data_IF_708707639258
#
_entry.id   IF_708707639258
#
_cell.length_a   1.000
_cell.length_b   1.000
_cell.length_c   1.000
_cell.angle_alpha   90.00
_cell.angle_beta   90.00
_cell.angle_gamma   90.00
#
_symmetry.space_group_name_H-M   'P 1'
#
loop_
_entity.id
_entity.type
_entity.pdbx_description
1 polymer ?
#
# COMPACT_ATOMS: atom_id res chain seq x y z
N UNK A 1 25.05 -15.02 37.49
CA UNK A 1 24.56 -13.88 37.91
C UNK A 1 24.85 -12.61 37.02
N UNK A 2 25.46 -12.88 36.13
CA UNK A 2 25.82 -11.38 36.06
C UNK A 2 24.46 -10.05 35.06
N UNK A 3 24.12 -9.44 35.27
CA UNK A 3 23.24 -8.14 35.22
C UNK A 3 23.60 -7.44 33.55
N UNK A 4 22.70 -7.97 32.86
CA UNK A 4 23.32 -7.52 31.59
C UNK A 4 22.17 -5.98 31.30
N UNK A 5 22.70 -4.93 30.70
CA UNK A 5 22.91 -3.96 30.58
C UNK A 5 21.76 -3.69 29.47
N UNK A 6 20.61 -3.38 29.49
CA UNK A 6 19.68 -3.29 28.46
C UNK A 6 19.56 -1.78 27.94
N UNK A 7 20.14 -1.84 26.80
CA UNK A 7 19.06 -0.26 26.36
C UNK A 7 19.40 0.75 26.65
N UNK A 8 20.85 1.34 25.93
CA UNK A 8 21.10 3.03 25.81
C UNK A 8 20.09 3.50 24.86
N UNK A 9 18.73 3.84 24.65
CA UNK A 9 18.68 4.57 23.18
C UNK A 9 18.75 5.75 23.19
N UNK A 10 19.55 5.45 21.75
CA UNK A 10 19.47 6.78 20.90
C UNK A 10 18.56 7.85 20.59
N UNK A 11 18.69 8.90 21.08
CA UNK A 11 17.80 10.24 21.27
C UNK A 11 18.15 11.24 20.91
N UNK A 12 18.36 11.13 19.38
CA UNK A 12 19.29 11.96 18.42
C UNK A 12 19.47 12.22 17.06
N UNK A 13 18.07 11.96 16.61
CA UNK A 13 19.04 11.64 14.35
C UNK A 13 17.60 12.49 13.73
N UNK A 14 16.21 12.52 14.11
CA UNK A 14 15.34 13.35 13.40
C UNK A 14 15.36 14.79 13.59
N UNK A 15 16.64 15.54 13.54
CA UNK A 15 16.60 16.98 13.69
C UNK A 15 17.76 17.04 12.47
N UNK A 16 18.88 16.28 12.78
CA UNK A 16 19.99 16.40 11.36
C UNK A 16 19.25 16.05 10.07
N UNK A 17 18.33 15.24 9.83
CA UNK A 17 17.66 15.02 8.54
C UNK A 17 16.68 15.73 7.77
N UNK A 18 15.93 16.84 9.04
CA UNK A 18 14.67 17.37 8.53
C UNK A 18 15.82 18.66 7.87
N UNK A 19 16.62 19.21 8.55
CA UNK A 19 17.78 20.09 7.90
C UNK A 19 18.60 19.54 6.60
N UNK A 20 19.03 18.72 6.40
CA UNK A 20 19.57 17.71 5.11
C UNK A 20 18.41 17.78 3.87
N UNK A 21 17.29 17.98 4.17
CA UNK A 21 16.30 17.43 3.42
C UNK A 21 15.84 18.83 2.89
N UNK A 22 16.02 20.06 3.81
CA UNK A 22 15.35 21.37 3.55
C UNK A 22 16.45 22.04 2.72
N UNK A 23 17.97 21.86 3.14
CA UNK A 23 18.86 21.94 2.14
C UNK A 23 18.69 21.47 0.94
N UNK A 24 18.56 20.54 0.74
CA UNK A 24 18.22 19.98 -0.64
C UNK A 24 17.12 20.26 -1.49
N UNK A 25 15.84 20.74 -0.55
CA UNK A 25 14.62 21.04 -1.46
C UNK A 25 15.17 22.59 -1.49
N UNK A 26 15.82 23.37 -0.91
CA UNK A 26 16.25 24.81 -1.39
C UNK A 26 17.44 24.61 -2.29
N UNK A 27 18.12 23.68 -2.68
CA UNK A 27 19.01 23.76 -4.01
C UNK A 27 18.27 23.16 -4.87
N UNK A 28 17.14 22.29 -4.92
CA UNK A 28 16.24 21.96 -6.25
C UNK A 28 15.30 23.56 -6.74
N UNK A 29 15.04 24.49 -5.85
CA UNK A 29 14.66 25.52 -5.86
C UNK A 29 15.44 26.70 -6.70
N UNK A 30 16.62 26.61 -5.94
CA UNK A 30 17.78 27.31 -6.70
C UNK A 30 18.67 26.64 -8.24
N UNK A 31 18.53 25.61 -8.02
CA UNK A 31 18.83 25.01 -9.95
C UNK A 31 17.59 25.63 -10.56
N UNK A 32 16.17 25.16 -10.37
CA UNK A 32 15.01 25.63 -11.20
C UNK A 32 15.41 27.35 -11.42
N UNK A 33 15.64 27.82 -10.22
CA UNK A 33 15.75 29.59 -10.71
C UNK A 33 16.78 30.30 -11.87
N UNK A 34 17.67 29.05 -11.80
CA UNK A 34 18.57 29.46 -13.17
C UNK A 34 18.57 28.75 -14.34
N UNK A 35 17.32 28.49 -14.50
CA UNK A 35 17.14 27.27 -15.45
C UNK A 35 15.72 28.05 -15.78
N UNK A 36 15.31 28.49 -15.31
CA UNK A 36 13.80 29.16 -15.59
C UNK A 36 13.97 30.81 -15.43
N UNK A 37 14.42 31.76 -15.62
CA UNK A 37 14.45 33.13 -15.63
C UNK A 37 13.29 33.51 -15.09
N UNK A 38 11.99 33.28 -15.60
CA UNK A 38 10.60 33.72 -15.25
C UNK A 38 10.71 33.59 -13.90
N UNK A 39 11.40 32.79 -13.43
CA UNK A 39 11.47 31.86 -11.72
C UNK A 39 12.59 32.66 -10.93
N UNK A 40 13.13 33.39 -11.22
CA UNK A 40 14.10 33.86 -10.48
C UNK A 40 14.00 34.21 -9.26
N UNK A 41 15.05 33.78 -7.96
CA UNK A 41 14.37 33.40 -6.55
C UNK A 41 15.90 33.55 -6.13
N UNK A 42 16.00 34.42 -4.72
CA UNK A 42 17.17 34.45 -4.41
C UNK A 42 17.28 33.52 -3.70
N UNK A 43 18.22 32.86 -2.62
CA UNK A 43 18.97 32.14 -1.63
C UNK A 43 18.01 32.33 -0.71
N UNK A 44 17.49 33.61 0.50
CA UNK A 44 16.71 33.64 1.09
C UNK A 44 15.63 33.28 0.95
N UNK A 45 14.65 32.90 0.10
CA UNK A 45 13.78 32.61 -0.79
C UNK A 45 13.51 31.59 -0.67
N UNK A 46 14.77 30.84 -1.26
CA UNK A 46 14.36 29.35 -2.49
C UNK A 46 14.70 28.52 -0.20
N UNK A 47 15.58 29.33 0.87
CA UNK A 47 15.58 28.70 2.17
C UNK A 47 14.13 28.79 3.10
N UNK A 48 13.39 30.29 2.42
CA UNK A 48 12.30 30.15 2.95
C UNK A 48 10.98 29.35 2.48
N UNK A 49 10.90 28.62 1.18
CA UNK A 49 10.06 27.93 0.36
C UNK A 49 10.36 26.38 0.58
N UNK A 50 12.04 25.88 1.00
CA UNK A 50 12.44 24.83 1.32
C UNK A 50 11.57 23.93 1.97
N UNK A 51 10.84 24.13 3.19
CA UNK A 51 9.65 23.47 3.92
C UNK A 51 8.49 22.88 3.15
N UNK A 52 7.96 23.49 2.14
CA UNK A 52 6.83 23.48 1.40
C UNK A 52 7.43 22.29 0.38
N UNK A 53 8.44 22.32 -0.58
CA UNK A 53 9.41 21.42 -0.86
C UNK A 53 9.94 19.95 -0.50
N UNK A 54 10.06 20.00 0.63
CA UNK A 54 10.41 18.54 1.76
C UNK A 54 8.83 18.29 1.66
N UNK A 55 7.69 19.38 2.00
CA UNK A 55 6.75 18.13 2.69
C UNK A 55 6.05 18.11 1.22
N UNK A 56 6.54 17.86 -0.01
CA UNK A 56 5.90 17.61 -1.20
C UNK A 56 6.59 15.81 -1.26
N UNK A 57 8.05 16.24 -1.01
CA UNK A 57 8.84 14.91 -1.36
C UNK A 57 8.69 14.10 0.03
N UNK A 58 7.47 14.08 1.35
CA UNK A 58 7.29 13.23 2.35
C UNK A 58 5.99 12.76 1.68
N UNK A 59 5.35 13.73 0.50
CA UNK A 59 4.11 13.52 0.13
C UNK A 59 4.41 11.91 -1.18
N UNK A 60 5.57 11.82 -1.50
CA UNK A 60 5.85 11.34 -2.45
C UNK A 60 6.04 11.67 -3.93
N UNK A 61 6.29 13.30 -3.92
CA UNK A 61 6.58 14.05 -4.88
C UNK A 61 8.15 14.30 -5.73
N UNK A 62 8.63 13.58 -6.97
CA UNK A 62 9.24 13.22 -7.48
C UNK A 62 9.96 14.79 -7.50
N UNK A 63 11.19 14.96 -7.72
CA UNK A 63 11.84 16.48 -8.34
C UNK A 63 11.41 17.04 -9.74
N UNK A 64 10.92 15.76 -10.67
CA UNK A 64 10.63 16.43 -11.58
C UNK A 64 8.77 16.43 -11.75
N UNK A 65 8.56 15.90 -10.79
CA UNK A 65 6.80 16.28 -10.61
C UNK A 65 7.12 17.88 -9.93
N UNK A 66 7.99 17.79 -8.50
CA UNK A 66 7.85 19.25 -8.24
C UNK A 66 7.97 20.63 -9.33
N UNK A 67 9.07 19.77 -10.48
CA UNK A 67 9.36 21.26 -11.49
C UNK A 67 8.63 21.17 -12.18
N UNK A 68 7.89 20.70 -12.94
CA UNK A 68 6.88 20.32 -14.04
C UNK A 68 5.34 21.09 -13.31
N UNK A 69 5.16 21.18 -12.30
CA UNK A 69 4.03 21.45 -11.37
C UNK A 69 4.44 23.13 -11.22
N UNK A 70 6.31 23.40 -11.00
CA UNK A 70 6.25 24.79 -10.92
C UNK A 70 6.37 25.58 -12.14
N UNK A 71 6.72 24.89 -13.46
CA UNK A 71 7.07 25.40 -14.58
C UNK A 71 5.89 25.43 -16.20
N UNK A 72 4.59 24.28 -15.69
CA UNK A 72 3.77 24.03 -16.73
C UNK A 72 2.88 25.40 -16.43
N UNK A 73 2.61 25.42 -17.49
CA UNK A 73 1.84 27.08 -18.05
C UNK A 73 1.90 28.28 -17.30
N UNK A 74 2.97 28.34 -17.14
CA UNK A 74 3.52 29.71 -16.87
C UNK A 74 3.39 31.09 -17.28
N UNK A 75 2.53 32.07 -16.52
CA UNK A 75 2.11 33.11 -17.29
C UNK A 75 3.63 34.17 -18.40
N UNK A 76 2.71 34.69 -19.18
CA UNK A 76 4.02 35.44 -20.14
C UNK A 76 5.38 36.12 -19.08
N UNK A 77 4.84 36.97 -17.99
CA UNK A 77 5.30 37.14 -16.95
C UNK A 77 5.10 37.36 -15.53
N UNK A 78 6.03 36.94 -14.35
CA UNK A 78 6.38 36.70 -13.45
C UNK A 78 6.84 37.92 -12.69
N UNK A 79 5.98 38.68 -11.56
CA UNK A 79 6.15 39.67 -11.10
C UNK A 79 6.77 39.49 -9.81
N UNK A 80 6.32 38.38 -9.16
CA UNK A 80 6.85 37.74 -7.65
C UNK A 80 6.65 36.65 -7.63
N UNK A 81 7.72 35.91 -8.24
CA UNK A 81 8.26 34.46 -8.35
C UNK A 81 8.27 33.92 -7.06
N UNK A 82 8.77 33.86 -6.29
CA UNK A 82 8.67 33.37 -4.29
C UNK A 82 7.29 33.32 -4.31
N UNK A 83 6.40 34.50 -4.42
CA UNK A 83 5.09 33.97 -3.81
C UNK A 83 4.27 33.46 -4.80
N UNK A 84 4.53 33.44 -6.45
CA UNK A 84 3.96 32.79 -6.87
C UNK A 84 3.95 31.05 -7.24
N UNK A 85 5.82 30.30 -6.59
CA UNK A 85 5.44 29.54 -6.13
C UNK A 85 5.18 28.74 -4.83
N UNK A 86 5.00 29.65 -3.80
CA UNK A 86 4.46 29.19 -2.91
C UNK A 86 3.06 28.96 -2.88
N UNK A 87 2.58 29.78 -3.75
CA UNK A 87 0.89 29.69 -3.99
C UNK A 87 0.75 28.56 -4.91
N UNK A 88 1.45 28.06 -5.44
CA UNK A 88 1.50 27.08 -6.24
C UNK A 88 1.65 25.87 -5.91
N UNK A 89 2.69 25.79 -4.88
CA UNK A 89 3.10 24.89 -3.96
C UNK A 89 2.28 24.06 -2.94
N UNK A 90 1.23 25.09 -2.27
CA UNK A 90 0.42 25.14 -1.32
C UNK A 90 -0.81 24.33 -1.94
N UNK A 91 -1.52 25.62 -3.14
CA UNK A 91 -2.91 25.12 -4.15
C UNK A 91 -2.80 23.67 -5.03
N UNK A 92 -1.61 23.53 -5.06
CA UNK A 92 -1.28 21.89 -5.85
C UNK A 92 -0.96 20.74 -5.02
N UNK A 93 -0.95 21.13 -4.07
CA UNK A 93 0.33 20.03 -3.45
C UNK A 93 -0.27 18.97 -3.01
N UNK A 94 -0.29 17.45 -2.88
CA UNK A 94 -0.04 16.06 -3.25
C UNK A 94 -1.18 15.68 -2.05
N UNK A 95 -1.78 14.87 -2.18
CA UNK A 95 -2.79 14.51 -1.51
C UNK A 95 -2.48 13.39 -0.06
N UNK A 96 -2.07 13.71 0.96
CA UNK A 96 -1.56 12.77 1.96
C UNK A 96 -1.57 11.44 1.16
N UNK A 97 -0.12 10.61 1.05
CA UNK A 97 0.03 8.98 0.93
C UNK A 97 -0.91 8.19 1.80
N UNK A 98 -2.18 7.48 1.41
CA UNK A 98 -2.61 6.84 2.04
C UNK A 98 -1.61 5.52 3.00
N UNK A 99 -1.88 5.66 4.07
CA UNK A 99 -1.24 4.71 5.03
C UNK A 99 -1.50 3.23 4.46
N UNK A 100 -0.57 2.62 4.35
CA UNK A 100 -0.04 1.04 4.03
C UNK A 100 -1.17 0.36 4.75
N UNK A 101 -1.75 -0.34 3.56
CA UNK A 101 -2.77 -1.22 3.92
C UNK A 101 -1.83 -1.83 5.52
N UNK A 102 -2.65 -1.69 6.92
CA UNK A 102 -2.42 -2.95 7.90
C UNK A 102 -1.71 -4.03 7.12
N UNK A 103 -0.82 -4.40 7.23
CA UNK A 103 -0.44 -6.07 7.62
C UNK A 103 -1.10 -6.41 8.17
N UNK A 104 -2.08 -7.66 7.71
CA UNK A 104 -3.02 -8.66 8.25
C UNK A 104 -1.92 -9.22 8.73
N UNK A 105 -2.02 -10.08 10.24
CA UNK A 105 -1.26 -11.51 11.23
C UNK A 105 -2.60 -12.18 11.41
N UNK A 106 -1.66 -12.96 11.28
CA UNK A 106 -2.12 -14.63 11.76
C UNK A 106 -2.27 -14.56 13.19
N UNK A 107 -3.87 -14.80 13.58
CA UNK A 107 -4.71 -14.10 15.27
C UNK A 107 -3.49 -15.27 15.59
N UNK A 108 -2.69 -16.38 15.52
CA UNK A 108 -2.08 -16.89 16.22
C UNK A 108 -0.69 -17.40 16.26
N UNK A 109 -0.49 -17.47 15.33
CA UNK A 109 1.47 -17.13 15.64
C UNK A 109 2.14 -15.54 14.89
N UNK A 110 0.84 -14.69 14.48
CA UNK A 110 1.47 -13.34 14.03
C UNK A 110 2.16 -13.58 12.79
N UNK A 111 1.85 -14.36 12.10
CA UNK A 111 2.64 -14.36 10.50
C UNK A 111 2.06 -13.51 9.72
N UNK A 112 2.87 -13.07 8.68
CA UNK A 112 2.12 -11.94 7.55
C UNK A 112 0.55 -12.91 6.63
N UNK A 113 -0.46 -12.65 6.75
CA UNK A 113 -1.63 -13.40 6.31
C UNK A 113 -2.19 -12.29 4.76
N UNK A 114 -2.18 -12.84 3.49
CA UNK A 114 -2.95 -12.39 2.64
C UNK A 114 -4.31 -11.78 2.58
N UNK A 115 -5.09 -12.97 3.41
CA UNK A 115 -6.65 -12.63 3.65
C UNK A 115 -6.60 -12.48 5.29
N UNK A 116 -7.45 -12.17 6.12
CA UNK A 116 -7.72 -12.00 7.51
C UNK A 116 -8.19 -13.63 8.22
N UNK A 117 -7.33 -14.11 9.50
CA UNK A 117 -8.08 -14.91 9.99
C UNK A 117 -6.13 -15.98 9.96
N UNK A 118 -6.76 -16.76 10.66
CA UNK A 118 -4.80 -17.91 10.73
C UNK A 118 -4.68 -17.99 9.05
N UNK A 119 -3.15 -18.62 9.49
CA UNK A 119 -2.19 -18.61 8.08
C UNK A 119 -2.60 -20.33 8.02
N UNK A 120 -1.81 -20.83 6.71
CA UNK A 120 -1.98 -22.14 6.34
C UNK A 120 -1.36 -23.01 7.61
N UNK A 121 -0.14 -22.67 7.88
CA UNK A 121 0.36 -23.76 8.75
C UNK A 121 -0.37 -23.99 10.05
N UNK A 122 -0.88 -22.99 10.49
CA UNK A 122 -1.44 -22.81 11.91
C UNK A 122 -2.91 -23.87 11.69
N UNK A 123 -3.80 -23.48 10.42
CA UNK A 123 -4.97 -24.56 10.02
C UNK A 123 -4.42 -25.68 9.74
N UNK A 124 -3.14 -26.17 9.10
CA UNK A 124 -3.02 -27.27 8.97
C UNK A 124 -2.87 -28.25 10.06
N UNK A 125 -2.02 -27.07 11.19
CA UNK A 125 -1.24 -27.83 12.90
C UNK A 125 -3.16 -28.02 13.53
N UNK A 126 -3.93 -27.57 13.24
CA UNK A 126 -5.35 -28.05 14.20
C UNK A 126 -5.69 -29.78 13.38
N UNK A 127 -5.79 -30.36 14.88
CA UNK A 127 -6.08 -32.02 14.72
C UNK A 127 -7.29 -31.72 13.25
N UNK A 128 -6.97 -33.02 12.51
CA UNK A 128 -8.27 -32.91 11.60
C UNK A 128 -9.32 -33.41 12.49
N UNK A 129 -9.89 -32.87 11.99
CA UNK A 129 -11.51 -33.04 12.92
C UNK A 129 -11.72 -34.46 12.91
N UNK A 130 -12.38 -34.87 13.94
CA UNK A 130 -12.46 -36.32 13.95
C UNK A 130 -12.95 -37.23 13.16
N UNK A 131 -11.78 -37.80 12.56
CA UNK A 131 -11.62 -38.32 11.50
C UNK A 131 -12.97 -39.66 11.81
N UNK A 132 -13.57 -39.40 10.52
CA UNK A 132 -15.20 -40.55 10.35
C UNK A 132 -14.03 -41.81 10.86
N UNK A 133 -14.54 -42.67 11.28
CA UNK A 133 -14.52 -44.17 11.51
C UNK A 133 -15.04 -44.99 10.16
N UNK A 134 -13.78 -45.84 10.05
CA UNK A 134 -14.07 -46.91 8.95
C UNK A 134 -15.47 -47.34 8.70
N UNK A 135 -16.13 -47.43 9.59
CA UNK A 135 -17.60 -48.22 9.18
C UNK A 135 -18.18 -47.20 9.21
N UNK A 136 -18.10 -45.74 9.64
CA UNK A 136 -18.99 -44.69 9.18
C UNK A 136 -18.86 -44.57 7.52
N UNK A 137 -17.41 -44.27 7.42
CA UNK A 137 -17.25 -44.16 5.95
C UNK A 137 -17.61 -45.37 5.18
N UNK A 138 -17.95 -46.69 5.31
CA UNK A 138 -18.29 -48.26 4.52
C UNK A 138 -19.56 -47.29 4.49
N UNK A 139 -20.69 -47.09 5.40
CA UNK A 139 -22.00 -46.78 5.72
C UNK A 139 -22.10 -45.59 4.50
N UNK A 140 -21.61 -44.34 4.44
CA UNK A 140 -21.93 -43.50 3.51
C UNK A 140 -21.46 -43.98 1.91
N UNK A 141 -20.82 -44.52 2.15
CA UNK A 141 -19.91 -45.01 0.46
C UNK A 141 -21.11 -46.12 -0.33
N UNK A 142 -21.46 -47.31 0.50
CA UNK A 142 -22.70 -48.22 0.30
C UNK A 142 -24.14 -47.52 0.07
N UNK A 143 -24.28 -46.72 1.15
CA UNK A 143 -25.70 -45.87 0.90
C UNK A 143 -25.54 -44.68 -0.52
N UNK A 144 -24.27 -43.80 -0.67
CA UNK A 144 -24.03 -43.82 -2.07
C UNK A 144 -24.21 -43.95 -3.36
N UNK A 145 -24.01 -45.34 -3.47
CA UNK A 145 -24.01 -46.65 -4.10
C UNK A 145 -24.95 -46.99 -4.67
N UNK A 146 -25.75 -47.17 -3.35
CA UNK A 146 -27.57 -47.48 -3.70
C UNK A 146 -28.39 -46.24 -4.19
N UNK A 147 -28.17 -45.27 -3.91
CA UNK A 147 -28.74 -44.55 -4.29
C UNK A 147 -28.68 -44.00 -5.51
N UNK A 148 -27.03 -44.31 -6.14
CA UNK A 148 -26.64 -43.97 -7.25
C UNK A 148 -27.61 -45.24 -8.71
N UNK A 149 -27.59 -46.29 -7.97
CA UNK A 149 -28.23 -47.32 -8.38
C UNK A 149 -29.75 -47.52 -8.84
N UNK A 150 -30.14 -46.74 -7.75
CA UNK A 150 -31.73 -46.78 -7.59
C UNK A 150 -32.12 -45.16 -9.06
N UNK A 151 -31.29 -43.97 -8.14
CA UNK A 151 -31.31 -43.21 -9.64
C UNK A 151 -30.87 -43.98 -11.47
N UNK A 152 -30.48 -44.26 -11.51
CA UNK A 152 -30.13 -45.13 -12.81
C UNK A 152 -30.63 -46.27 -13.48
N UNK A 153 -32.00 -46.70 -12.38
CA UNK A 153 -32.76 -47.95 -12.65
C UNK A 153 -34.33 -47.26 -12.92
N UNK A 154 -34.38 -45.97 -12.33
CA UNK A 154 -35.33 -45.21 -12.84
C UNK A 154 -35.62 -44.37 -13.99
N UNK A 155 -34.33 -44.68 -14.78
CA UNK A 155 -34.17 -44.43 -16.49
C UNK A 155 -34.54 -45.69 -17.40
N UNK A 156 -35.67 -45.29 -17.50
CA UNK A 156 -36.55 -46.58 -18.23
C UNK A 156 -37.67 -45.31 -19.14
N UNK A 157 -37.13 -44.72 -20.39
CA UNK A 157 -37.81 -43.92 -21.23
C UNK A 157 -38.42 -45.10 -21.86
N UNK A 158 -39.71 -44.73 -21.34
CA UNK A 158 -41.15 -45.39 -22.29
C UNK A 158 -41.29 -44.96 -23.57
N UNK A 159 -41.44 -45.75 -24.88
CA UNK A 159 -41.32 -45.01 -25.85
C UNK A 159 -42.77 -44.28 -25.93
N UNK A 160 -42.47 -42.93 -26.94
CA UNK A 160 -42.88 -42.07 -27.51
C UNK A 160 -44.09 -42.74 -28.56
N UNK A 161 -45.39 -43.05 -28.31
CA UNK A 161 -46.29 -43.57 -29.19
C UNK A 161 -46.29 -42.53 -30.55
N UNK A 162 -46.16 -42.94 -31.78
CA UNK A 162 -46.21 -42.07 -32.74
C UNK A 162 -47.77 -42.05 -33.61
N UNK A 163 -47.98 -41.02 -33.57
CA UNK A 163 -49.98 -40.99 -33.83
C UNK A 163 -49.34 -40.61 -35.57
N UNK A 164 -50.41 -41.70 -36.65
CA UNK A 164 -50.45 -41.49 -38.11
C UNK A 164 -51.89 -40.82 -37.83
#
# INVERSE_FOLDING_TARGET
TLPSPAGARRKGSEGDDSDKESTASAELLARLARTEPKLALGRAEALRLAPLVAQWRRRGASDLHIINTLTAGLPPSVYHPARFIETRLRAKMPAEPAAPPARLECDECRAPVVVSGRCRACRDAEPAGPRASAEFVQRLTRGAALARAALRGTSAAGPVPAFA
#
